data_IF_284135017122
#
_entry.id   IF_284135017122
#
_cell.length_a   1.000
_cell.length_b   1.000
_cell.length_c   1.000
_cell.angle_alpha   90.00
_cell.angle_beta   90.00
_cell.angle_gamma   90.00
#
_symmetry.space_group_name_H-M   'P 1'
#
loop_
_entity.id
_entity.type
_entity.pdbx_description
1 polymer ?
#
# COMPACT_ATOMS: atom_id res chain seq x y z
N UNK A 1 -5.43 -6.43 0.71
CA UNK A 1 -4.39 -7.83 -0.10
C UNK A 1 -6.26 -8.66 -0.02
N UNK A 2 -5.95 -9.69 -1.30
CA UNK A 2 -6.83 -10.57 -1.64
C UNK A 2 -6.66 -11.92 -1.40
N UNK A 3 -7.30 -12.34 0.23
CA UNK A 3 -6.42 -13.77 0.55
C UNK A 3 -7.26 -14.76 -0.56
N UNK A 4 -8.59 -14.89 -1.16
CA UNK A 4 -9.04 -15.40 -2.21
C UNK A 4 -7.85 -15.68 -3.51
N UNK A 5 -8.23 -14.35 -3.72
CA UNK A 5 -7.33 -14.53 -5.42
C UNK A 5 -5.72 -14.62 -5.06
N UNK A 6 -5.36 -14.38 -4.02
CA UNK A 6 -3.83 -14.00 -4.18
C UNK A 6 -3.34 -12.88 -4.44
N UNK A 7 -3.77 -11.61 -4.61
CA UNK A 7 -3.62 -10.48 -5.07
C UNK A 7 -3.25 -9.33 -4.24
N UNK A 8 -2.92 -8.13 -4.56
CA UNK A 8 -2.40 -7.01 -4.18
C UNK A 8 -3.11 -6.08 -4.69
N UNK A 9 -3.40 -4.61 -4.28
CA UNK A 9 -3.83 -3.72 -4.88
C UNK A 9 -2.82 -2.35 -4.36
N UNK A 10 -2.12 -2.07 -5.49
CA UNK A 10 -0.98 -1.05 -5.89
C UNK A 10 -1.40 0.32 -5.99
N UNK A 11 -1.45 1.36 -5.94
CA UNK A 11 -1.32 2.70 -6.08
C UNK A 11 -0.04 2.93 -7.20
N UNK A 12 -0.43 4.17 -8.41
CA UNK A 12 0.44 4.79 -8.82
C UNK A 12 0.40 6.42 -9.11
N UNK A 13 1.65 6.80 -8.22
CA UNK A 13 1.44 8.28 -8.47
C UNK A 13 2.64 8.89 -8.48
N UNK A 14 2.44 9.94 -9.13
CA UNK A 14 4.24 11.25 -9.23
C UNK A 14 4.63 10.91 -7.97
N UNK A 15 6.08 11.17 -8.10
CA UNK A 15 6.74 11.47 -6.78
C UNK A 15 7.76 12.19 -7.19
N UNK A 16 7.70 13.69 -6.84
CA UNK A 16 8.86 14.43 -7.25
C UNK A 16 10.45 14.07 -6.87
N UNK A 17 10.44 13.77 -5.46
CA UNK A 17 11.47 13.76 -5.05
C UNK A 17 12.11 12.20 -5.57
N UNK A 18 11.50 11.58 -6.50
CA UNK A 18 12.38 9.90 -7.07
C UNK A 18 12.58 10.84 -8.40
N UNK A 19 12.43 11.94 -8.94
CA UNK A 19 12.72 12.41 -10.49
C UNK A 19 13.99 11.78 -10.59
N UNK A 20 14.77 12.37 -10.10
CA UNK A 20 16.79 12.33 -10.49
C UNK A 20 17.07 11.01 -10.08
N UNK A 21 16.55 10.48 -9.17
CA UNK A 21 17.67 8.73 -8.30
C UNK A 21 16.61 7.80 -8.88
N UNK A 22 15.40 7.69 -9.30
CA UNK A 22 14.59 6.38 -10.26
C UNK A 22 14.47 6.51 -12.06
N UNK A 23 14.52 5.33 -12.09
CA UNK A 23 14.15 5.35 -13.22
C UNK A 23 12.71 6.59 -14.29
N UNK A 24 11.97 6.23 -13.12
CA UNK A 24 10.50 7.78 -13.57
C UNK A 24 10.18 7.44 -11.99
N UNK A 25 9.66 8.60 -12.28
CA UNK A 25 8.86 9.79 -10.55
C UNK A 25 7.57 8.66 -10.35
N UNK A 26 7.21 8.12 -11.16
CA UNK A 26 5.76 7.34 -11.40
C UNK A 26 6.20 6.20 -10.49
N UNK A 27 5.99 5.90 -9.30
CA UNK A 27 6.06 4.93 -8.12
C UNK A 27 4.86 4.39 -7.76
N UNK A 28 5.20 2.18 -7.45
CA UNK A 28 4.08 1.76 -7.60
C UNK A 28 4.44 1.78 -5.73
N UNK A 29 3.30 2.10 -5.38
CA UNK A 29 3.30 2.08 -3.49
C UNK A 29 2.00 1.60 -2.92
N UNK A 30 2.20 1.38 -1.34
CA UNK A 30 1.17 0.89 -0.63
C UNK A 30 -0.36 1.86 -0.55
N UNK A 31 -1.57 2.00 -0.96
CA UNK A 31 -2.62 3.00 0.01
C UNK A 31 -1.59 3.33 1.08
N UNK A 32 -1.98 5.00 1.47
CA UNK A 32 -1.40 5.77 2.58
C UNK A 32 -1.76 7.00 2.57
N UNK A 33 -1.86 7.35 3.73
CA UNK A 33 -2.39 8.41 4.12
C UNK A 33 -1.69 8.80 5.41
N UNK A 34 -1.95 10.73 5.82
CA UNK A 34 -1.24 10.94 7.13
C UNK A 34 -2.44 10.80 8.02
N UNK A 35 -1.94 10.38 8.96
CA UNK A 35 -2.71 10.49 10.58
C UNK A 35 -2.99 11.75 11.24
N UNK A 36 -4.43 12.30 11.15
CA UNK A 36 -4.69 13.57 11.57
C UNK A 36 -4.86 13.46 13.00
N UNK A 37 -4.99 14.29 13.81
CA UNK A 37 -5.18 14.57 15.07
C UNK A 37 -7.32 13.83 15.65
N UNK A 38 -7.05 12.83 16.16
CA UNK A 38 -8.60 12.20 16.76
C UNK A 38 -8.86 10.89 15.66
N UNK A 39 -7.72 10.45 15.09
CA UNK A 39 -7.73 9.37 14.10
C UNK A 39 -6.80 8.44 14.35
N UNK A 40 -7.25 7.51 14.29
CA UNK A 40 -6.43 6.32 14.64
C UNK A 40 -5.61 5.33 13.20
N UNK A 41 -5.10 4.86 13.20
CA UNK A 41 -4.37 3.97 12.07
C UNK A 41 -4.99 3.72 11.22
N UNK A 42 -6.19 2.88 11.92
CA UNK A 42 -6.88 1.95 11.09
C UNK A 42 -8.06 2.61 10.49
N UNK A 43 -8.44 4.22 11.17
CA UNK A 43 -9.33 4.86 10.38
C UNK A 43 -9.00 5.36 9.05
N UNK A 44 -7.00 5.99 9.08
CA UNK A 44 -6.59 6.03 7.49
C UNK A 44 -6.65 5.42 7.24
N UNK A 45 -6.71 4.11 7.27
CA UNK A 45 -6.40 2.78 6.29
C UNK A 45 -7.87 2.53 5.54
N UNK A 46 -8.62 3.24 6.43
CA UNK A 46 -10.08 2.28 5.41
C UNK A 46 -10.30 3.82 5.02
N UNK A 47 -10.10 4.86 4.85
CA UNK A 47 -10.50 6.55 5.19
C UNK A 47 -9.87 6.02 2.73
N UNK A 48 -8.47 6.23 3.50
CA UNK A 48 -7.54 6.26 2.28
C UNK A 48 -7.92 5.52 1.33
N UNK A 49 -8.09 4.08 1.48
CA UNK A 49 -8.49 2.97 0.77
C UNK A 49 -9.83 3.45 -0.28
N UNK A 50 -10.81 3.73 0.53
CA UNK A 50 -11.84 4.44 -0.49
C UNK A 50 -11.37 5.63 -1.28
N UNK A 51 -10.40 6.35 -0.94
CA UNK A 51 -10.09 7.69 -2.11
C UNK A 51 -9.01 7.38 -2.47
N UNK A 52 -8.04 6.57 -2.57
CA UNK A 52 -6.90 6.01 -3.99
C UNK A 52 -7.29 5.04 -4.66
N UNK A 53 -7.95 4.16 -4.36
CA UNK A 53 -7.96 2.94 -4.94
C UNK A 53 -9.75 2.44 -5.01
N UNK A 54 -11.02 2.98 -4.10
CA UNK A 54 -12.04 2.86 -4.78
C UNK A 54 -12.43 1.44 -3.89
N UNK A 55 -11.75 0.89 -2.92
CA UNK A 55 -11.77 -0.01 -2.11
C UNK A 55 -12.50 -0.26 -0.87
N UNK A 56 -13.59 -0.84 -0.26
CA UNK A 56 -13.55 -1.04 0.87
C UNK A 56 -13.10 -1.98 1.40
N UNK A 57 -12.05 -1.92 2.87
CA UNK A 57 -11.78 -2.99 3.48
C UNK A 57 -12.68 -3.88 4.47
N UNK A 58 -12.39 -5.12 4.37
CA UNK A 58 -13.28 -6.21 5.43
C UNK A 58 -12.35 -5.95 6.59
N UNK A 59 -11.77 -7.36 6.93
CA UNK A 59 -10.54 -7.17 8.09
C UNK A 59 -9.61 -6.39 7.87
N UNK A 60 -8.98 -5.95 8.75
CA UNK A 60 -7.57 -5.38 8.90
C UNK A 60 -6.62 -5.74 10.20
N UNK A 61 -5.70 -5.78 9.96
CA UNK A 61 -4.94 -5.86 10.87
C UNK A 61 -3.38 -5.29 11.09
N UNK A 62 -3.12 -4.72 12.21
CA UNK A 62 -1.96 -3.93 12.52
C UNK A 62 -0.41 -4.92 12.06
N UNK A 63 0.18 -4.41 11.19
CA UNK A 63 1.35 -5.14 10.66
C UNK A 63 2.78 -4.86 11.73
N UNK A 64 3.47 -3.36 11.59
CA UNK A 64 4.08 -3.47 12.14
C UNK A 64 4.35 -1.53 11.84
N UNK A 65 5.21 -1.00 13.12
CA UNK A 65 5.57 0.69 13.02
C UNK A 65 6.98 0.78 12.74
N UNK A 66 7.45 1.90 12.17
CA UNK A 66 9.07 1.76 12.04
C UNK A 66 9.30 3.44 11.56
N UNK A 67 10.56 3.52 12.01
CA UNK A 67 11.22 5.08 11.71
C UNK A 67 11.57 5.05 10.65
N UNK A 68 10.87 6.08 9.31
CA UNK A 68 11.55 6.35 7.99
C UNK A 68 13.04 6.93 7.58
N UNK A 69 13.55 7.64 8.40
CA UNK A 69 14.64 8.44 8.16
C UNK A 69 15.11 9.05 9.36
N UNK A 70 15.57 8.19 10.91
CA UNK A 70 15.39 8.91 12.07
C UNK A 70 16.51 9.76 12.15
N UNK A 71 17.62 9.34 10.89
CA UNK A 71 18.88 10.63 10.74
C UNK A 71 18.66 12.04 10.16
N UNK A 72 17.04 12.32 9.57
CA UNK A 72 16.80 13.11 9.38
C UNK A 72 16.05 13.91 9.28
N UNK A 73 14.74 12.86 9.43
CA UNK A 73 13.00 13.26 10.03
C UNK A 73 12.41 12.48 11.41
N UNK A 74 11.49 12.77 12.18
CA UNK A 74 10.56 11.99 12.49
C UNK A 74 9.80 11.32 12.39
N UNK A 75 9.59 11.28 10.92
CA UNK A 75 8.33 10.51 10.24
C UNK A 75 8.45 8.81 10.80
N UNK A 76 7.04 8.50 11.37
CA UNK A 76 6.81 7.13 11.50
C UNK A 76 5.90 6.57 10.80
N UNK A 77 5.68 5.32 10.28
CA UNK A 77 5.09 4.80 9.23
C UNK A 77 4.13 3.71 10.44
N UNK A 78 2.89 3.57 10.66
CA UNK A 78 2.35 2.33 10.42
C UNK A 78 1.65 1.51 9.51
N UNK A 79 1.93 0.00 9.28
CA UNK A 79 1.39 -0.54 8.13
C UNK A 79 0.71 -1.65 8.63
N UNK A 80 -0.31 -1.78 7.97
CA UNK A 80 -1.46 -2.16 7.98
C UNK A 80 -1.53 -3.83 6.67
N UNK A 81 -2.14 -4.17 7.17
CA UNK A 81 -2.71 -5.40 5.98
C UNK A 81 -4.22 -5.11 5.89
N UNK A 82 -4.78 -4.99 5.13
CA UNK A 82 -6.68 -4.89 5.10
C UNK A 82 -6.94 -6.04 4.05
N UNK A 83 -8.31 -6.66 4.35
CA UNK A 83 -8.66 -7.43 3.22
C UNK A 83 -9.85 -6.75 2.63
N UNK A 84 -9.44 -7.03 1.04
CA UNK A 84 -10.57 -6.50 -0.08
C UNK A 84 -10.48 -7.98 -1.17
N UNK A 85 -11.51 -6.95 -1.95
CA UNK A 85 -11.65 -7.70 -2.80
C UNK A 85 -11.05 -7.10 -3.93
N UNK A 86 -10.32 -7.46 -4.76
CA UNK A 86 -9.55 -7.51 -5.81
C UNK A 86 -10.12 -7.24 -6.87
N UNK A 87 -11.67 -7.36 -7.11
CA UNK A 87 -12.26 -7.40 -8.07
C UNK A 87 -12.85 -6.14 -8.58
N UNK A 88 -13.02 -5.49 -7.49
CA UNK A 88 -13.63 -4.37 -7.33
C UNK A 88 -12.43 -3.06 -7.84
N UNK A 89 -11.52 -3.02 -7.41
CA UNK A 89 -10.87 -2.19 -7.84
C UNK A 89 -10.19 -1.94 -8.94
N UNK A 90 -9.79 -0.26 -9.60
CA UNK A 90 -9.95 -0.36 -10.87
C UNK A 90 -9.99 1.23 -10.93
N UNK A 91 -9.27 1.97 -11.75
CA UNK A 91 -9.55 3.42 -12.54
C UNK A 91 -8.43 4.58 -11.90
N UNK A 92 -9.02 5.16 -11.98
CA UNK A 92 -7.74 6.58 -11.33
C UNK A 92 -8.89 7.42 -10.39
N UNK A 93 -8.47 7.56 -9.28
CA UNK A 93 -8.78 7.63 -7.91
C UNK A 93 -7.69 9.28 -7.65
N UNK A 94 -7.99 9.47 -6.86
CA UNK A 94 -7.01 10.51 -5.96
C UNK A 94 -8.08 12.04 -5.68
N UNK A 95 -7.82 12.50 -4.56
CA UNK A 95 -8.43 14.04 -4.59
C UNK A 95 -8.02 14.93 -5.77
N UNK A 96 -9.34 15.59 -6.37
CA UNK A 96 -8.28 16.75 -7.02
C UNK A 96 -7.84 17.92 -6.29
N UNK A 97 -8.66 18.41 -5.42
CA UNK A 97 -8.11 19.66 -4.89
C UNK A 97 -6.79 19.29 -3.73
N UNK A 98 -6.48 18.11 -3.93
CA UNK A 98 -5.28 17.79 -3.30
C UNK A 98 -4.22 17.26 -4.21
N UNK A 99 -4.26 17.78 -5.47
CA UNK A 99 -3.65 17.21 -6.86
C UNK A 99 -3.34 15.74 -7.02
N UNK A 100 -4.30 15.09 -6.52
CA UNK A 100 -3.71 13.66 -6.51
C UNK A 100 -4.31 12.95 -7.68
N UNK A 101 -3.34 12.30 -8.48
CA UNK A 101 -3.82 11.25 -9.80
C UNK A 101 -2.80 10.35 -9.57
N UNK A 102 -4.13 9.36 -9.41
CA UNK A 102 -3.89 8.00 -8.97
C UNK A 102 -4.37 7.08 -9.57
N UNK A 103 -3.60 6.09 -9.73
CA UNK A 103 -3.60 4.94 -10.89
C UNK A 103 -4.03 3.61 -9.95
N UNK A 104 -4.57 3.00 -10.01
CA UNK A 104 -4.81 1.68 -9.40
C UNK A 104 -4.45 0.42 -10.31
N UNK A 105 -3.60 -0.36 -9.53
CA UNK A 105 -3.14 -1.60 -10.63
C UNK A 105 -3.68 -3.07 -9.08
N UNK A 106 -3.69 -3.84 -10.11
CA UNK A 106 -4.56 -5.37 -9.31
C UNK A 106 -3.26 -6.02 -9.88
N UNK A 107 -2.40 -6.93 -8.88
CA UNK A 107 -1.41 -8.13 -9.31
C UNK A 107 -1.56 -8.63 -8.22
N UNK A 108 -0.98 -10.60 -8.85
CA UNK A 108 -0.54 -10.93 -8.30
C UNK A 108 0.12 -10.82 -7.06
N UNK A 109 0.37 -11.32 -5.60
CA UNK A 109 1.02 -11.58 -4.83
C UNK A 109 2.61 -11.72 -4.91
N UNK A 110 2.74 -12.50 -6.00
CA UNK A 110 4.18 -13.23 -7.02
C UNK A 110 4.96 -12.16 -7.15
N UNK A 111 3.92 -11.72 -8.33
CA UNK A 111 4.66 -10.31 -8.89
C UNK A 111 5.10 -9.29 -8.14
N UNK A 112 4.20 -8.71 -7.33
CA UNK A 112 4.23 -7.79 -6.43
C UNK A 112 5.87 -7.98 -5.46
N UNK A 113 5.77 -9.06 -5.39
CA UNK A 113 7.48 -9.40 -4.69
C UNK A 113 8.70 -9.38 -5.52
N UNK A 114 8.19 -10.07 -6.94
CA UNK A 114 9.51 -9.95 -7.80
C UNK A 114 9.53 -8.54 -7.93
N UNK A 115 8.81 -7.72 -8.22
CA UNK A 115 9.07 -6.33 -8.57
C UNK A 115 9.86 -5.73 -7.68
N UNK A 116 9.57 -6.24 -6.16
CA UNK A 116 10.74 -6.09 -5.09
C UNK A 116 12.09 -6.28 -5.43
N UNK A 117 12.27 -7.68 -5.65
CA UNK A 117 13.03 -8.16 -6.09
C UNK A 117 14.28 -8.18 -6.81
N UNK A 118 13.52 -6.96 -7.82
CA UNK A 118 14.00 -6.52 -9.08
C UNK A 118 14.77 -5.12 -8.91
N UNK A 119 13.81 -4.72 -8.16
CA UNK A 119 14.10 -2.99 -7.67
C UNK A 119 13.14 -2.15 -8.05
N UNK A 120 12.54 -2.83 -9.10
CA UNK A 120 11.47 -2.12 -9.52
C UNK A 120 10.36 -1.09 -8.55
N UNK A 121 9.87 -2.13 -7.46
CA UNK A 121 9.46 -1.41 -6.23
C UNK A 121 10.42 -1.19 -5.37
N UNK A 122 10.83 0.12 -4.94
CA UNK A 122 12.44 0.39 -4.32
C UNK A 122 11.87 1.70 -2.90
N UNK A 123 10.46 1.97 -2.83
CA UNK A 123 10.09 2.59 -2.01
C UNK A 123 10.07 1.72 -0.52
N UNK A 124 10.13 2.57 0.78
CA UNK A 124 10.34 1.73 1.65
C UNK A 124 9.25 1.04 2.10
N UNK A 125 8.20 1.95 2.33
CA UNK A 125 6.98 1.29 2.99
C UNK A 125 6.50 0.11 2.32
N UNK A 126 6.53 0.58 0.98
CA UNK A 126 6.34 -0.84 -0.20
C UNK A 126 6.88 -1.98 0.13
N UNK A 127 8.17 -1.65 0.21
CA UNK A 127 9.56 -2.66 0.34
C UNK A 127 8.97 -3.42 1.75
N UNK A 128 8.60 -2.79 2.40
CA UNK A 128 9.02 -3.54 3.88
C UNK A 128 7.35 -4.02 4.03
N UNK A 129 5.77 -3.53 3.94
CA UNK A 129 5.10 -4.07 3.44
C UNK A 129 4.99 -5.62 2.87
N UNK A 130 5.57 -5.20 1.72
CA UNK A 130 5.51 -6.87 0.17
C UNK A 130 6.16 -7.71 0.81
N UNK A 131 7.34 -7.53 1.31
CA UNK A 131 8.72 -8.58 2.14
C UNK A 131 7.45 -8.91 3.41
N UNK A 132 7.27 -8.39 4.40
CA UNK A 132 6.12 -9.19 5.99
C UNK A 132 5.31 -10.20 5.08
N UNK A 133 4.19 -9.60 4.00
CA UNK A 133 3.09 -10.12 3.31
C UNK A 133 3.95 -11.45 2.86
N UNK A 134 4.83 -11.21 2.38
CA UNK A 134 5.80 -12.61 1.34
C UNK A 134 6.09 -13.79 2.65
N UNK A 135 6.10 -13.17 3.66
CA UNK A 135 6.27 -14.09 5.23
C UNK A 135 5.41 -14.41 5.89
N UNK A 136 4.44 -13.84 5.66
CA UNK A 136 2.79 -14.38 5.70
C UNK A 136 1.59 -14.82 5.72
N UNK A 137 2.00 -14.76 4.00
CA UNK A 137 0.58 -14.65 2.97
C UNK A 137 0.49 -15.34 3.62
N UNK A 138 0.57 -17.17 3.91
CA UNK A 138 0.00 -18.13 4.18
C UNK A 138 -1.26 -18.85 5.45
N UNK A 139 -0.49 -18.02 6.23
CA UNK A 139 -1.54 -17.87 7.49
C UNK A 139 -2.54 -16.96 7.48
N UNK A 140 -2.21 -15.49 6.65
CA UNK A 140 -2.80 -14.76 6.31
C UNK A 140 -4.22 -15.43 5.80
N UNK A 141 -3.97 -15.81 4.75
CA UNK A 141 -4.92 -16.59 3.93
C UNK A 141 -5.75 -17.88 4.24
N UNK A 142 -4.98 -18.56 5.06
CA UNK A 142 -5.33 -19.36 5.82
C UNK A 142 -6.97 -18.78 7.07
N UNK A 143 -6.24 -17.84 7.54
CA UNK A 143 -7.35 -17.42 8.57
C UNK A 143 -8.63 -16.35 8.14
N UNK A 144 -8.31 -15.74 7.04
CA UNK A 144 -8.72 -15.26 5.60
C UNK A 144 -10.21 -15.80 5.05
N UNK A 145 -9.73 -17.28 5.10
CA UNK A 145 -10.27 -17.49 3.92
C UNK A 145 -11.49 -18.98 4.25
N UNK A 146 -11.58 -18.96 6.16
CA UNK A 146 -12.42 -19.74 6.50
C UNK A 146 -13.46 -19.34 6.39
#
# INVERSE_FOLDING_TARGET
FDPVRDEVVLVEQIRIAAYDTSASPWLLEMVAGMIEEGESPEDVARREAVEEAGLNVGRIKPVLSYLASPGGTSERLSIMVGEVDATTAKGIHGLADENEDIRVHVVSREQAYRWVEEGKIDNAASVIALQWLQLHYHNLRNEWTK
#
